data_IF_810099997817
#
_entry.id   IF_810099997817
#
_cell.length_a   1.000
_cell.length_b   1.000
_cell.length_c   1.000
_cell.angle_alpha   90.00
_cell.angle_beta   90.00
_cell.angle_gamma   90.00
#
_symmetry.space_group_name_H-M   'P 1'
#
loop_
_entity.id
_entity.type
_entity.pdbx_description
1 polymer ?
#
# COMPACT_ATOMS: atom_id res chain seq x y z
N UNK A 1 -19.17 7.48 -12.88
CA UNK A 1 -18.80 8.15 -12.10
C UNK A 1 -18.36 7.69 -10.15
N UNK A 2 -17.82 6.98 -10.45
CA UNK A 2 -17.48 6.17 -8.93
C UNK A 2 -18.14 7.09 -7.85
N UNK A 3 -18.78 6.16 -7.19
CA UNK A 3 -18.98 6.04 -5.60
C UNK A 3 -19.08 4.72 -4.95
N UNK A 4 -18.05 3.84 -5.26
CA UNK A 4 -17.85 2.79 -4.16
C UNK A 4 -17.28 2.42 -2.74
N UNK A 5 -17.27 3.56 -1.52
CA UNK A 5 -16.49 4.13 -0.98
C UNK A 5 -17.73 4.16 0.20
N UNK A 6 -19.18 3.68 -0.06
CA UNK A 6 -20.20 3.76 0.92
C UNK A 6 -20.70 2.53 1.74
N UNK A 7 -20.03 1.53 0.88
CA UNK A 7 -20.70 -0.10 1.46
C UNK A 7 -19.81 -1.08 2.03
N UNK A 8 -20.04 -1.22 3.31
CA UNK A 8 -19.35 -2.30 4.15
C UNK A 8 -18.92 -2.21 5.50
N UNK A 9 -19.44 -0.76 6.36
CA UNK A 9 -18.59 -0.88 7.74
C UNK A 9 -19.64 -2.27 8.45
N UNK A 10 -21.45 -2.05 8.23
CA UNK A 10 -21.91 -1.90 8.96
C UNK A 10 -21.73 -3.97 8.83
N UNK A 11 -21.24 -4.34 8.11
CA UNK A 11 -21.32 -5.95 8.23
C UNK A 11 -19.67 -6.70 8.46
N UNK A 12 -19.05 -6.22 8.71
CA UNK A 12 -17.69 -6.66 8.92
C UNK A 12 -18.01 -7.59 10.64
N UNK A 13 -17.59 -9.04 10.06
CA UNK A 13 -17.61 -10.09 11.16
C UNK A 13 -16.05 -9.51 12.10
N UNK A 14 -15.79 -8.68 12.81
CA UNK A 14 -14.73 -8.41 13.79
C UNK A 14 -14.10 -9.64 14.29
N UNK A 15 -15.05 -10.07 14.72
CA UNK A 15 -14.63 -11.83 15.07
C UNK A 15 -13.35 -12.77 14.52
N UNK A 16 -13.51 -11.91 13.14
CA UNK A 16 -12.66 -12.93 12.25
C UNK A 16 -11.53 -12.84 12.40
N UNK A 17 -11.24 -11.04 13.28
CA UNK A 17 -9.75 -10.79 13.08
C UNK A 17 -9.50 -11.32 14.57
N UNK A 18 -10.11 -11.65 15.69
CA UNK A 18 -9.82 -12.20 16.32
C UNK A 18 -9.75 -13.35 16.68
N UNK A 19 -9.81 -14.71 15.65
CA UNK A 19 -9.26 -15.96 15.60
C UNK A 19 -7.99 -15.97 15.88
N UNK A 20 -7.30 -16.62 16.58
CA UNK A 20 -6.07 -16.74 17.24
C UNK A 20 -5.39 -17.30 15.70
N UNK A 21 -5.45 -17.35 14.28
CA UNK A 21 -4.59 -17.70 13.76
C UNK A 21 -4.31 -16.12 12.99
N UNK A 22 -5.14 -15.35 13.15
CA UNK A 22 -4.96 -13.83 12.42
C UNK A 22 -4.64 -13.05 13.59
N UNK A 23 -5.02 -13.24 14.93
CA UNK A 23 -4.26 -12.18 15.66
C UNK A 23 -2.70 -12.44 15.81
N UNK A 24 -2.38 -13.45 15.67
CA UNK A 24 -0.70 -13.95 15.55
C UNK A 24 -0.29 -13.25 15.01
N UNK A 25 -0.80 -12.61 13.53
CA UNK A 25 0.56 -12.10 12.78
C UNK A 25 0.06 -10.84 12.97
N UNK A 26 -0.25 -10.09 13.57
CA UNK A 26 -0.54 -8.58 14.42
C UNK A 26 -0.39 -8.04 15.15
N UNK A 27 -0.79 -9.10 16.52
CA UNK A 27 -0.44 -9.25 18.09
C UNK A 27 0.94 -9.72 18.32
N UNK A 28 1.80 -8.87 19.16
CA UNK A 28 3.09 -9.46 20.04
C UNK A 28 2.45 -9.40 21.15
N UNK A 29 3.27 -10.57 21.94
CA UNK A 29 2.75 -10.52 23.53
C UNK A 29 4.23 -10.09 23.89
N UNK A 30 4.19 -9.20 25.03
CA UNK A 30 5.23 -8.65 25.54
C UNK A 30 5.83 -9.80 27.32
N UNK A 31 7.25 -9.23 27.43
CA UNK A 31 7.41 -10.28 28.98
C UNK A 31 6.64 -9.83 29.81
N UNK A 32 6.05 -8.79 29.84
CA UNK A 32 4.88 -8.78 31.25
C UNK A 32 3.53 -9.06 31.27
N UNK A 33 3.08 -9.83 30.43
CA UNK A 33 1.93 -10.81 30.42
C UNK A 33 0.93 -9.91 29.33
N UNK A 34 1.23 -8.65 28.93
CA UNK A 34 0.38 -7.55 27.78
C UNK A 34 0.83 -8.48 26.32
N UNK A 35 -0.35 -7.96 26.01
CA UNK A 35 -0.28 -7.89 24.28
C UNK A 35 -0.08 -6.87 23.69
N UNK A 36 0.41 -6.17 22.43
CA UNK A 36 0.49 -5.21 21.61
C UNK A 36 -0.32 -5.60 20.48
N UNK A 37 -0.53 -5.08 20.03
CA UNK A 37 -1.42 -4.83 18.41
C UNK A 37 -1.20 -3.16 17.77
N UNK A 38 -0.51 -3.75 16.35
CA UNK A 38 -0.42 -2.09 15.49
C UNK A 38 -1.75 -2.52 14.50
N UNK A 39 -2.92 -0.98 14.65
CA UNK A 39 -3.89 -0.84 14.12
C UNK A 39 -4.07 0.19 12.94
N UNK A 40 -4.71 0.29 12.06
CA UNK A 40 -5.07 1.43 11.01
C UNK A 40 -6.64 1.11 11.30
N UNK A 41 -6.54 3.16 11.92
CA UNK A 41 -8.09 3.08 12.24
C UNK A 41 -8.69 4.26 10.79
N UNK A 42 -9.06 3.88 10.04
CA UNK A 42 -9.76 4.49 9.05
C UNK A 42 -11.08 5.77 9.93
N UNK A 43 -11.06 6.84 8.93
CA UNK A 43 -12.41 8.17 9.64
C UNK A 43 -11.60 8.63 10.49
N UNK A 44 -10.37 8.73 10.80
CA UNK A 44 -9.66 9.56 11.39
C UNK A 44 -9.12 10.68 10.78
N UNK A 45 -10.08 12.27 11.22
CA UNK A 45 -10.05 13.38 10.26
C UNK A 45 -9.09 14.30 11.34
N UNK A 46 -9.36 14.08 12.86
CA UNK A 46 -8.80 15.73 13.87
C UNK A 46 -8.51 14.76 15.28
N UNK A 47 -8.11 15.93 15.40
CA UNK A 47 -7.02 15.41 16.72
C UNK A 47 -8.17 15.26 17.95
N UNK A 48 -9.52 15.43 18.03
CA UNK A 48 -10.16 15.76 18.84
C UNK A 48 -11.02 13.70 18.98
N UNK A 49 -11.27 13.32 17.45
CA UNK A 49 -11.86 12.38 16.97
C UNK A 49 -10.62 11.46 17.50
N UNK A 50 -8.93 11.47 17.58
CA UNK A 50 -8.05 10.19 18.02
C UNK A 50 -8.26 10.29 19.97
N UNK A 51 -8.95 11.73 20.23
CA UNK A 51 -8.48 11.82 22.18
C UNK A 51 -10.25 11.21 22.27
N UNK A 52 -11.36 11.62 21.44
CA UNK A 52 -12.45 10.58 22.06
C UNK A 52 -11.93 8.91 21.75
N UNK A 53 -11.43 8.24 21.22
CA UNK A 53 -11.21 7.10 20.87
C UNK A 53 -10.15 6.68 22.05
N UNK A 54 -9.19 6.90 22.32
CA UNK A 54 -7.97 7.19 23.29
C UNK A 54 -8.78 7.07 24.65
N UNK A 55 -9.54 7.62 24.72
CA UNK A 55 -10.44 8.07 26.29
C UNK A 55 -11.65 6.97 26.65
N UNK A 56 -12.02 6.86 25.56
CA UNK A 56 -13.02 5.57 25.86
C UNK A 56 -12.23 4.25 25.64
N UNK A 57 -11.24 4.03 25.23
CA UNK A 57 -10.38 2.51 25.09
C UNK A 57 -9.73 2.96 26.39
N UNK A 58 -9.11 3.92 27.07
CA UNK A 58 -8.69 4.06 28.28
C UNK A 58 -9.49 3.31 29.57
N UNK A 59 -11.00 4.04 29.09
CA UNK A 59 -11.45 3.37 30.66
C UNK A 59 -12.61 2.07 30.62
N UNK A 60 -11.60 1.02 29.40
CA UNK A 60 -12.20 -0.18 28.93
C UNK A 60 -11.46 -1.12 30.14
N UNK A 61 -11.58 -1.77 30.87
CA UNK A 61 -11.14 -2.76 31.97
C UNK A 61 -10.09 -3.44 31.07
N UNK A 62 -8.60 -3.92 31.34
CA UNK A 62 -7.28 -4.46 30.64
C UNK A 62 -6.83 -3.68 29.61
N UNK A 63 -7.11 -2.58 29.20
CA UNK A 63 -6.32 -1.35 28.36
C UNK A 63 -5.40 -1.15 29.19
N UNK A 64 -3.79 -1.04 28.75
CA UNK A 64 -2.54 -0.80 29.34
C UNK A 64 -2.41 0.79 28.89
N UNK A 65 -2.17 0.82 28.05
CA UNK A 65 -1.90 1.92 27.10
C UNK A 65 -2.55 1.92 25.57
N UNK A 66 -3.09 3.37 25.14
CA UNK A 66 -3.14 2.98 23.56
C UNK A 66 -2.39 4.66 23.05
N UNK A 67 -1.77 4.67 21.94
CA UNK A 67 -1.40 5.75 21.37
C UNK A 67 -1.61 5.95 20.06
N UNK A 68 -2.01 7.09 19.36
CA UNK A 68 -2.70 7.18 17.87
C UNK A 68 -2.37 8.34 17.13
N UNK A 69 -1.70 8.13 16.15
CA UNK A 69 -1.59 8.97 15.37
C UNK A 69 -2.17 9.36 14.42
N UNK A 70 -2.40 10.81 14.46
CA UNK A 70 -3.54 11.46 13.55
C UNK A 70 -3.21 11.44 12.45
N UNK A 71 -2.14 11.96 11.98
CA UNK A 71 -1.12 11.83 10.80
C UNK A 71 -1.50 10.21 10.03
N UNK A 72 -0.49 9.46 10.72
CA UNK A 72 -0.64 8.14 9.93
C UNK A 72 -1.96 7.39 10.26
N UNK A 73 -2.72 7.93 10.48
CA UNK A 73 -4.13 6.73 11.19
C UNK A 73 -3.35 5.59 11.85
N UNK A 74 -2.07 5.41 11.86
CA UNK A 74 -1.69 4.47 12.88
C UNK A 74 -2.34 4.62 14.55
N UNK A 75 -2.28 3.37 15.03
CA UNK A 75 -2.79 3.27 16.46
C UNK A 75 -2.15 2.24 17.11
N UNK A 76 -1.05 2.21 18.15
CA UNK A 76 -0.58 1.14 18.87
C UNK A 76 -1.57 0.95 20.41
N UNK A 77 -2.26 -0.10 20.80
CA UNK A 77 -3.10 -0.42 21.66
C UNK A 77 -2.39 -1.95 22.01
N UNK A 78 -2.07 -1.42 23.83
CA UNK A 78 -1.54 -2.72 24.43
C UNK A 78 -3.19 -2.84 25.68
N UNK A 79 -2.92 -4.31 25.64
CA UNK A 79 -4.08 -4.68 27.03
C UNK A 79 -3.47 -6.09 27.37
N UNK A 80 -4.07 -6.64 28.51
CA UNK A 80 -4.03 -7.38 29.25
C UNK A 80 -4.86 -8.59 28.37
N UNK A 81 -4.10 -9.38 27.63
CA UNK A 81 -5.52 -10.43 27.41
C UNK A 81 -6.22 -11.30 28.25
N UNK A 82 -6.10 -11.38 29.02
CA UNK A 82 -6.88 -12.27 30.60
C UNK A 82 -8.06 -11.54 30.78
N UNK A 83 -8.02 -10.37 30.43
CA UNK A 83 -9.18 -9.36 30.63
C UNK A 83 -10.17 -8.65 29.41
N UNK A 84 -9.96 -9.03 28.99
CA UNK A 84 -9.94 -8.02 27.45
C UNK A 84 -9.77 -8.92 26.07
N UNK A 85 -10.84 -8.78 25.02
CA UNK A 85 -9.76 -9.87 24.13
C UNK A 85 -9.96 -8.97 22.63
N UNK A 86 -9.26 -8.95 21.79
CA UNK A 86 -8.99 -8.06 21.00
C UNK A 86 -10.23 -7.55 20.04
N UNK A 87 -10.90 -8.77 19.87
CA UNK A 87 -12.34 -8.41 19.06
C UNK A 87 -13.09 -7.57 20.28
N UNK A 88 -13.35 -7.55 21.06
CA UNK A 88 -14.01 -6.56 21.74
C UNK A 88 -13.85 -4.92 21.95
N UNK A 89 -12.42 -4.77 21.76
CA UNK A 89 -11.77 -3.81 21.18
C UNK A 89 -12.01 -3.26 20.28
N UNK A 90 -12.09 -3.82 18.92
CA UNK A 90 -12.13 -3.45 17.79
C UNK A 90 -13.76 -3.27 17.24
N UNK A 91 -14.31 -3.55 18.54
CA UNK A 91 -15.92 -3.73 18.38
C UNK A 91 -16.02 -2.43 19.07
N UNK A 92 -15.53 -2.01 20.03
CA UNK A 92 -15.79 -0.64 20.69
C UNK A 92 -15.79 0.45 19.48
N UNK A 93 -14.42 0.24 19.14
CA UNK A 93 -13.66 1.25 17.95
C UNK A 93 -14.57 1.29 16.68
N UNK A 94 -15.65 -0.10 16.38
CA UNK A 94 -16.21 0.15 15.40
C UNK A 94 -17.51 1.02 15.65
N UNK A 95 -17.81 0.78 16.94
CA UNK A 95 -19.68 1.29 18.06
C UNK A 95 -18.78 2.89 17.66
N UNK A 96 -17.89 3.23 17.85
CA UNK A 96 -17.68 4.84 17.76
C UNK A 96 -17.88 5.48 15.83
N UNK A 97 -18.04 4.88 15.50
CA UNK A 97 -18.24 4.90 14.16
C UNK A 97 -17.01 5.25 13.17
N UNK A 98 -15.57 4.58 13.56
CA UNK A 98 -14.39 4.14 12.99
C UNK A 98 -14.29 3.01 12.57
N UNK A 99 -13.37 2.67 11.40
CA UNK A 99 -12.94 1.50 10.84
C UNK A 99 -11.99 0.68 11.63
N UNK A 100 -11.58 0.31 11.78
CA UNK A 100 -10.34 -0.44 12.38
C UNK A 100 -9.95 -1.48 11.55
N UNK A 101 -8.73 -1.95 11.34
CA UNK A 101 -8.03 -2.94 10.26
C UNK A 101 -6.31 -3.07 11.14
N UNK A 102 -6.58 -4.74 11.40
CA UNK A 102 -5.03 -5.06 11.63
C UNK A 102 -4.01 -4.51 11.19
N UNK A 103 -3.11 -4.09 11.61
CA UNK A 103 -1.54 -3.61 10.55
C UNK A 103 -0.20 -4.20 10.49
N UNK A 104 -0.83 -5.01 9.40
CA UNK A 104 0.26 -6.19 8.73
C UNK A 104 1.18 -5.26 8.15
N UNK A 105 2.37 -5.55 8.33
CA UNK A 105 3.80 -5.25 7.47
C UNK A 105 3.57 -5.61 5.81
N UNK A 106 2.51 -6.82 5.66
CA UNK A 106 2.24 -7.32 3.99
C UNK A 106 1.62 -6.61 3.29
N UNK A 107 0.50 -5.64 4.25
CA UNK A 107 -0.11 -4.75 2.98
C UNK A 107 0.46 -4.07 2.42
N UNK A 108 1.48 -3.48 3.81
CA UNK A 108 2.42 -1.73 2.88
C UNK A 108 3.42 -2.72 2.28
N UNK A 109 4.19 -3.38 2.31
CA UNK A 109 4.94 -4.47 1.71
C UNK A 109 4.29 -4.58 0.29
N UNK A 110 3.08 -5.12 0.13
CA UNK A 110 2.47 -5.23 -1.25
C UNK A 110 2.58 -3.84 -2.06
N UNK A 111 2.18 -2.57 -1.32
CA UNK A 111 1.84 -1.64 -1.99
C UNK A 111 3.21 -1.55 -2.54
N UNK A 112 4.05 -0.94 -1.92
CA UNK A 112 5.36 -0.88 -2.62
C UNK A 112 6.16 -1.42 -3.54
N UNK A 113 6.29 -2.60 -3.05
CA UNK A 113 6.24 -4.06 -4.69
C UNK A 113 5.46 -3.70 -6.19
N UNK A 114 4.44 -3.92 -5.69
CA UNK A 114 3.54 -2.99 -6.74
C UNK A 114 3.82 -1.91 -7.81
N UNK A 115 4.09 -0.86 -7.25
CA UNK A 115 4.70 0.32 -7.41
C UNK A 115 6.29 0.16 -8.53
N UNK A 116 6.66 -0.81 -7.53
CA UNK A 116 8.35 -1.16 -8.10
C UNK A 116 8.28 -1.74 -9.25
N UNK A 117 7.30 -2.74 -9.25
CA UNK A 117 6.82 -3.66 -10.30
C UNK A 117 6.15 -2.45 -11.60
N UNK A 118 5.41 -1.82 -11.87
CA UNK A 118 5.06 -1.13 -12.43
C UNK A 118 5.99 -0.37 -13.30
N UNK A 119 7.42 0.16 -12.13
CA UNK A 119 8.06 0.89 -12.79
C UNK A 119 9.42 0.11 -13.59
N UNK A 120 9.83 -1.13 -13.29
CA UNK A 120 10.04 -2.07 -13.82
C UNK A 120 9.62 -2.00 -15.33
N UNK A 121 8.08 -2.51 -15.74
CA UNK A 121 7.76 -2.56 -17.02
C UNK A 121 7.37 -1.49 -17.58
N UNK A 122 7.84 -0.04 -17.32
CA UNK A 122 7.94 0.75 -18.00
C UNK A 122 9.30 1.25 -18.48
N UNK A 123 10.45 0.66 -17.51
CA UNK A 123 11.52 0.61 -18.13
C UNK A 123 11.90 -0.46 -19.25
N UNK A 124 11.00 -1.73 -19.06
CA UNK A 124 11.44 -2.91 -20.14
C UNK A 124 10.51 -2.22 -21.15
N UNK A 125 9.87 -1.52 -21.33
CA UNK A 125 8.75 -1.09 -22.36
C UNK A 125 9.91 0.19 -22.80
N UNK A 126 10.11 1.22 -22.48
CA UNK A 126 10.94 2.13 -22.59
C UNK A 126 12.17 1.69 -23.46
N UNK A 127 13.04 0.35 -22.44
CA UNK A 127 14.46 -0.30 -23.26
C UNK A 127 14.43 -0.85 -24.66
N UNK A 128 12.60 -1.72 -24.76
CA UNK A 128 12.94 -2.43 -25.92
C UNK A 128 12.53 -1.44 -27.14
N UNK A 129 11.90 -0.22 -26.74
CA UNK A 129 11.39 1.01 -27.84
C UNK A 129 12.79 1.18 -28.53
N UNK A 130 13.64 1.82 -27.29
CA UNK A 130 14.86 2.72 -27.40
C UNK A 130 15.80 1.67 -28.70
N UNK A 131 16.16 0.74 -28.35
CA UNK A 131 16.38 -0.60 -28.91
C UNK A 131 16.08 -0.50 -30.25
N UNK A 132 15.48 -0.55 -30.46
CA UNK A 132 14.82 -0.22 -32.13
C UNK A 132 15.19 1.23 -32.71
N UNK A 133 15.10 2.42 -32.47
CA UNK A 133 15.55 3.61 -32.91
C UNK A 133 16.95 3.67 -32.63
N UNK A 134 17.87 2.89 -31.82
CA UNK A 134 19.08 3.16 -32.01
C UNK A 134 19.39 1.79 -33.01
N UNK A 135 19.00 1.36 -33.58
CA UNK A 135 19.53 0.09 -34.48
C UNK A 135 18.98 0.79 -35.67
N UNK A 136 18.24 1.50 -35.98
CA UNK A 136 17.83 2.49 -37.26
C UNK A 136 19.01 3.79 -37.11
N UNK A 137 19.66 4.36 -35.85
CA UNK A 137 20.21 5.69 -35.96
C UNK A 137 21.72 5.17 -36.21
N UNK A 138 22.02 3.74 -35.42
CA UNK A 138 23.60 2.78 -35.99
C UNK A 138 23.38 2.65 -37.73
N UNK A 139 22.56 1.94 -38.36
CA UNK A 139 22.56 1.50 -39.67
C UNK A 139 22.84 2.53 -40.61
N UNK A 140 22.03 4.28 -40.31
CA UNK A 140 22.25 5.63 -40.84
C UNK A 140 22.98 6.05 -40.66
N UNK A 141 23.95 6.15 -39.63
CA UNK A 141 25.70 6.77 -39.29
C UNK A 141 26.74 5.56 -39.57
N UNK A 142 26.71 3.88 -39.42
CA UNK A 142 27.28 3.39 -39.87
C UNK A 142 27.59 3.34 -41.42
N UNK A 143 26.59 3.61 -42.31
CA UNK A 143 26.43 3.86 -43.82
C UNK A 143 27.17 5.42 -44.14
N UNK A 144 26.86 6.52 -43.54
CA UNK A 144 28.03 7.90 -43.26
C UNK A 144 29.29 7.62 -43.42
N UNK A 145 29.49 6.51 -43.01
CA UNK A 145 31.42 6.16 -42.82
C UNK A 145 31.70 5.17 -43.92
N UNK A 146 30.79 4.21 -43.99
CA UNK A 146 31.22 2.92 -44.82
C UNK A 146 31.09 3.09 -46.11
N UNK A 147 30.74 4.64 -46.84
CA UNK A 147 30.48 4.73 -48.05
C UNK A 147 29.04 4.17 -48.60
N UNK A 148 27.96 4.63 -48.83
CA UNK A 148 26.64 4.35 -49.30
C UNK A 148 26.64 3.84 -50.80
N UNK A 149 26.35 2.29 -51.14
CA UNK A 149 26.55 2.01 -52.34
C UNK A 149 26.08 2.25 -53.21
N UNK A 150 26.54 2.95 -54.58
CA UNK A 150 26.67 3.87 -55.40
C UNK A 150 24.90 3.90 -56.52
N UNK A 151 24.62 2.50 -56.46
CA UNK A 151 22.98 1.92 -56.56
C UNK A 151 22.01 2.58 -55.80
N UNK A 152 22.47 2.88 -54.13
CA UNK A 152 21.40 3.38 -53.42
C UNK A 152 21.18 4.85 -53.52
N UNK A 153 22.20 5.31 -53.68
CA UNK A 153 22.51 6.69 -53.92
C UNK A 153 21.63 7.63 -55.41
N UNK A 154 21.75 6.44 -56.24
CA UNK A 154 21.29 6.65 -57.49
C UNK A 154 19.33 6.59 -57.33
N UNK A 155 19.14 5.16 -56.61
CA UNK A 155 17.34 5.17 -56.42
C UNK A 155 17.41 6.52 -55.52
N UNK A 156 17.96 7.41 -54.10
CA UNK A 156 16.92 7.71 -53.64
C UNK A 156 17.05 9.47 -54.38
N UNK A 157 17.87 9.75 -55.65
CA UNK A 157 17.89 10.83 -55.98
C UNK A 157 16.57 10.51 -57.05
N UNK A 158 16.12 9.54 -57.90
CA UNK A 158 15.32 9.43 -59.12
C UNK A 158 14.43 9.70 -57.99
N UNK A 159 13.81 9.24 -57.14
CA UNK A 159 12.30 9.14 -56.15
C UNK A 159 12.35 10.84 -55.46
N UNK A 160 13.54 11.25 -55.05
CA UNK A 160 13.42 12.96 -54.62
C UNK A 160 13.29 13.76 -55.97
N UNK A 161 13.02 12.99 -57.06
CA UNK A 161 12.80 14.18 -58.66
C UNK A 161 11.61 14.41 -58.90
N UNK A 162 11.13 13.12 -58.18
CA UNK A 162 9.68 12.89 -58.21
C UNK A 162 8.61 13.68 -57.07
#
# INVERSE_FOLDING_TARGET
MLDRTKTDVSNRDWSAYARPAVAREYVRELDDGTCIADLLVHGVHCANCTWTIETRLRQTPGVTSIEINPLTTRAELRWNPAQTGIAELLEQIAALGFTPQPFTDAGTRNAAEQERRLALRRLLVAGLGMMQVTSYAVAMYAGAFQGMDAQIAYFLRLISLL
#
